data_IF_559085135126
#
_entry.id   IF_559085135126
#
_cell.length_a   1.000
_cell.length_b   1.000
_cell.length_c   1.000
_cell.angle_alpha   90.00
_cell.angle_beta   90.00
_cell.angle_gamma   90.00
#
_symmetry.space_group_name_H-M   'P 1'
#
loop_
_entity.id
_entity.type
_entity.pdbx_description
1 polymer ?
#
# COMPACT_ATOMS: atom_id res chain seq x y z
N UNK A 1 -27.52 196.96 24.47
CA UNK A 1 -28.90 197.59 23.55
C UNK A 1 -29.38 196.84 22.52
N UNK A 2 -30.64 196.62 23.14
CA UNK A 2 -31.70 197.41 23.76
C UNK A 2 -32.71 197.85 22.42
N UNK A 3 -32.97 197.51 21.51
CA UNK A 3 -34.25 197.44 20.95
C UNK A 3 -34.91 196.21 20.06
N UNK A 4 -36.41 195.99 19.71
CA UNK A 4 -37.19 194.76 19.33
C UNK A 4 -37.31 193.58 20.81
N UNK A 5 -37.55 194.22 21.70
CA UNK A 5 -39.05 193.48 22.13
C UNK A 5 -40.23 194.11 21.86
N UNK A 6 -40.49 194.19 21.00
CA UNK A 6 -41.84 194.52 20.42
C UNK A 6 -43.05 194.03 21.18
N UNK A 7 -43.68 194.11 22.38
CA UNK A 7 -44.73 193.50 22.92
C UNK A 7 -45.99 193.38 22.15
N UNK A 8 -46.06 192.63 21.21
CA UNK A 8 -46.96 191.69 20.26
C UNK A 8 -47.72 190.29 20.77
N UNK A 9 -48.38 190.77 21.89
CA UNK A 9 -49.17 189.90 22.55
C UNK A 9 -50.20 189.39 21.62
N UNK A 10 -50.08 188.33 21.54
CA UNK A 10 -50.80 187.19 20.49
C UNK A 10 -52.18 187.21 20.86
N UNK A 11 -52.95 187.77 20.00
CA UNK A 11 -54.68 187.35 20.09
C UNK A 11 -55.20 186.53 19.92
N UNK A 12 -55.23 185.45 20.43
CA UNK A 12 -55.49 184.06 20.61
C UNK A 12 -57.31 184.14 19.99
N UNK A 13 -57.97 183.23 19.32
CA UNK A 13 -59.09 183.59 18.83
C UNK A 13 -60.03 183.08 19.90
N UNK A 14 -61.31 183.45 20.10
CA UNK A 14 -62.20 182.72 21.15
C UNK A 14 -63.38 182.13 20.49
N UNK A 15 -62.79 180.93 21.19
CA UNK A 15 -64.52 179.62 21.03
C UNK A 15 -65.37 179.77 22.23
N UNK A 16 -66.56 178.97 21.96
CA UNK A 16 -67.87 179.55 22.71
C UNK A 16 -67.45 178.94 24.51
N UNK A 17 -66.33 178.29 24.65
CA UNK A 17 -65.79 178.48 25.94
C UNK A 17 -64.49 178.87 26.34
N UNK A 18 -63.59 179.47 25.73
CA UNK A 18 -62.12 179.62 25.66
C UNK A 18 -61.34 179.85 24.33
N UNK A 19 -60.63 180.58 24.85
CA UNK A 19 -59.45 180.54 23.55
C UNK A 19 -59.07 179.32 22.77
N UNK A 20 -58.81 179.54 21.84
CA UNK A 20 -58.29 178.55 20.93
C UNK A 20 -57.10 177.79 21.69
N UNK A 21 -56.88 176.59 21.65
CA UNK A 21 -55.86 175.41 22.47
C UNK A 21 -55.05 175.66 21.41
N UNK A 22 -55.34 175.27 20.03
CA UNK A 22 -54.51 174.69 19.80
C UNK A 22 -53.27 176.24 19.21
N UNK A 23 -53.37 177.33 18.66
CA UNK A 23 -52.68 178.84 19.01
C UNK A 23 -52.00 178.73 20.09
N UNK A 24 -52.51 178.50 21.26
CA UNK A 24 -52.06 178.52 22.46
C UNK A 24 -51.03 177.59 22.53
N UNK A 25 -51.05 176.53 22.44
CA UNK A 25 -50.48 175.01 22.20
C UNK A 25 -48.77 175.46 21.28
N UNK A 26 -49.17 175.73 20.14
CA UNK A 26 -48.14 176.06 18.99
C UNK A 26 -47.11 177.38 19.58
N UNK A 27 -47.90 178.45 20.33
CA UNK A 27 -47.15 179.45 20.78
C UNK A 27 -46.71 179.03 22.04
N UNK A 28 -46.61 178.18 23.00
CA UNK A 28 -46.09 177.99 24.28
C UNK A 28 -44.70 176.99 23.85
N UNK A 29 -45.25 176.07 22.75
CA UNK A 29 -44.16 175.24 22.17
C UNK A 29 -43.06 176.22 21.46
N UNK A 30 -43.10 177.23 20.62
CA UNK A 30 -42.18 178.32 20.28
C UNK A 30 -41.63 178.42 21.53
N UNK A 31 -41.75 179.14 22.53
CA UNK A 31 -41.68 179.91 23.78
C UNK A 31 -41.15 178.88 24.60
N UNK A 32 -40.99 177.67 24.66
CA UNK A 32 -40.39 176.45 25.16
C UNK A 32 -39.17 176.35 24.32
N UNK A 33 -39.04 176.38 22.99
CA UNK A 33 -38.03 176.53 22.24
C UNK A 33 -37.09 177.59 22.07
N UNK A 34 -37.68 178.92 22.44
CA UNK A 34 -36.86 180.00 22.45
C UNK A 34 -35.92 179.95 23.78
N UNK A 35 -36.40 179.65 25.01
CA UNK A 35 -36.02 179.42 26.41
C UNK A 35 -34.99 178.42 26.28
N UNK A 36 -35.02 177.10 25.68
CA UNK A 36 -34.09 176.16 25.63
C UNK A 36 -33.25 176.68 24.71
N UNK A 37 -32.98 177.60 23.65
CA UNK A 37 -31.73 177.79 22.96
C UNK A 37 -31.27 179.03 23.46
N UNK A 38 -32.02 179.55 24.62
CA UNK A 38 -30.98 180.60 25.37
C UNK A 38 -30.06 179.93 26.62
N UNK A 39 -30.93 178.96 27.06
CA UNK A 39 -30.03 178.56 28.01
C UNK A 39 -29.13 177.61 27.20
N UNK A 40 -29.20 176.74 26.01
CA UNK A 40 -28.05 175.89 25.36
C UNK A 40 -26.98 177.39 25.40
N UNK A 41 -27.09 178.36 24.57
CA UNK A 41 -26.36 179.55 24.32
C UNK A 41 -25.51 180.18 25.70
N UNK A 42 -26.00 180.15 26.38
CA UNK A 42 -25.64 180.18 28.25
C UNK A 42 -24.75 179.27 28.13
N UNK A 43 -25.18 178.07 28.47
CA UNK A 43 -24.58 176.97 28.54
C UNK A 43 -22.85 176.85 27.86
N UNK A 44 -23.03 177.21 26.54
CA UNK A 44 -21.81 177.19 26.01
C UNK A 44 -20.60 178.31 26.36
N UNK A 45 -21.59 179.59 26.59
CA UNK A 45 -20.73 180.78 27.03
C UNK A 45 -19.77 180.28 28.40
N UNK A 46 -20.44 179.88 29.20
CA UNK A 46 -19.96 179.35 30.19
C UNK A 46 -18.81 178.35 30.37
N UNK A 47 -18.86 177.22 29.47
CA UNK A 47 -17.67 176.75 29.04
C UNK A 47 -16.32 176.86 28.53
N UNK A 48 -16.62 178.22 27.64
CA UNK A 48 -16.03 178.80 27.38
C UNK A 48 -14.92 179.47 28.07
N UNK A 49 -15.88 180.21 28.73
CA UNK A 49 -15.09 181.30 29.85
C UNK A 49 -13.98 180.16 30.84
N UNK A 50 -14.51 179.18 31.31
CA UNK A 50 -13.84 177.95 32.00
C UNK A 50 -12.22 177.59 31.25
N UNK A 51 -12.58 177.21 29.90
CA UNK A 51 -11.62 176.99 29.26
C UNK A 51 -10.31 177.79 29.28
N UNK A 52 -10.90 179.55 29.10
CA UNK A 52 -9.88 180.25 28.59
C UNK A 52 -9.38 180.42 30.43
N UNK A 53 -9.77 180.56 31.76
CA UNK A 53 -9.40 180.82 32.78
C UNK A 53 -8.19 179.54 32.84
N UNK A 54 -8.47 178.46 32.52
CA UNK A 54 -7.35 177.03 32.71
C UNK A 54 -6.36 177.15 31.58
N UNK A 55 -6.97 177.92 30.99
CA UNK A 55 -4.96 178.29 29.82
C UNK A 55 -4.51 179.26 30.73
N UNK A 56 -4.71 180.36 31.44
CA UNK A 56 -4.32 181.67 31.87
C UNK A 56 -3.22 180.95 32.78
N UNK A 57 -3.79 179.82 33.85
CA UNK A 57 -3.39 179.29 35.36
C UNK A 57 -1.71 178.60 34.24
N UNK A 58 -2.08 178.02 33.74
CA UNK A 58 -1.00 177.26 32.99
C UNK A 58 0.53 177.55 32.57
N UNK A 59 -0.40 178.88 32.01
CA UNK A 59 0.66 179.94 31.42
C UNK A 59 1.72 180.77 32.89
N UNK A 60 1.12 181.22 33.80
CA UNK A 60 1.68 182.03 35.41
C UNK A 60 2.31 180.68 35.95
N UNK A 61 1.71 179.00 35.88
CA UNK A 61 2.88 178.27 36.35
C UNK A 61 4.36 177.74 36.08
N UNK A 62 4.14 177.39 34.02
CA UNK A 62 5.19 178.05 33.34
C UNK A 62 6.32 179.34 33.48
N UNK A 63 5.94 180.24 33.81
CA UNK A 63 6.43 181.57 34.27
C UNK A 63 7.15 180.95 35.79
N UNK A 64 6.87 180.78 36.90
CA UNK A 64 7.52 180.64 37.66
C UNK A 64 8.56 179.45 37.94
N UNK A 65 8.10 178.38 37.09
CA UNK A 65 9.11 177.49 36.88
C UNK A 65 10.30 177.84 35.73
N UNK A 66 10.43 178.58 34.79
CA UNK A 66 11.45 179.73 34.68
C UNK A 66 12.48 180.72 35.26
N UNK A 67 11.75 181.24 36.16
CA UNK A 67 12.19 182.28 37.47
C UNK A 67 12.97 181.25 38.18
N UNK A 68 13.16 180.13 38.55
CA UNK A 68 13.70 179.02 39.59
C UNK A 68 14.92 178.62 38.57
N UNK A 69 14.85 178.40 37.66
CA UNK A 69 15.98 177.92 36.64
C UNK A 69 16.66 179.11 36.40
N UNK A 70 16.61 180.04 36.62
CA UNK A 70 17.29 181.34 36.25
C UNK A 70 18.44 181.92 37.78
N UNK A 71 17.47 181.44 38.95
CA UNK A 71 18.52 181.49 40.31
C UNK A 71 19.33 180.51 40.80
N UNK A 72 18.92 179.07 40.11
CA UNK A 72 19.43 178.02 40.56
C UNK A 72 21.04 178.14 39.28
N UNK A 73 21.16 178.89 38.63
CA UNK A 73 22.22 179.28 38.02
C UNK A 73 22.95 179.79 38.19
N UNK A 74 22.44 181.32 39.05
CA UNK A 74 23.13 181.91 39.18
C UNK A 74 24.37 181.84 40.79
N UNK A 75 23.53 181.18 41.43
CA UNK A 75 24.58 180.37 42.64
C UNK A 75 25.36 179.41 41.79
N UNK A 76 25.71 178.76 40.65
CA UNK A 76 26.82 178.10 40.41
C UNK A 76 27.24 178.71 39.63
N UNK A 77 27.48 179.70 39.21
CA UNK A 77 28.81 180.92 38.74
C UNK A 77 29.46 181.49 39.89
N UNK A 78 28.37 181.99 40.80
CA UNK A 78 29.06 181.95 42.26
C UNK A 78 30.59 181.33 42.47
N UNK A 79 30.08 179.90 42.57
CA UNK A 79 30.57 179.39 43.70
C UNK A 79 32.19 178.93 42.43
N UNK A 80 32.18 179.29 41.15
CA UNK A 80 33.42 179.32 40.18
C UNK A 80 34.40 179.86 40.10
N UNK A 81 33.81 180.64 40.87
CA UNK A 81 34.90 182.35 40.56
C UNK A 81 36.44 182.42 42.23
N UNK A 82 35.35 181.62 43.27
CA UNK A 82 36.17 181.69 44.60
C UNK A 82 36.90 180.08 45.17
N UNK A 83 37.63 179.69 44.45
CA UNK A 83 38.40 178.82 44.92
C UNK A 83 39.23 178.64 46.10
N UNK A 84 38.49 178.14 47.23
CA UNK A 84 39.16 178.15 48.71
C UNK A 84 39.43 176.53 49.23
N UNK A 85 40.11 175.96 49.46
CA UNK A 85 40.98 174.72 50.03
C UNK A 85 40.09 173.70 50.46
N UNK A 86 38.92 173.89 50.78
CA UNK A 86 37.80 173.58 50.78
C UNK A 86 37.44 172.44 49.64
N UNK A 87 37.44 173.11 48.27
CA UNK A 87 36.99 172.65 47.47
C UNK A 87 37.81 171.65 46.65
N UNK A 88 38.98 171.38 47.37
CA UNK A 88 39.70 170.73 46.75
C UNK A 88 39.45 169.03 47.08
N UNK A 89 38.96 169.21 48.49
CA UNK A 89 38.69 167.81 49.27
C UNK A 89 36.97 167.18 48.69
N UNK A 90 36.34 168.62 48.27
CA UNK A 90 35.00 168.32 47.74
C UNK A 90 35.17 167.90 46.19
N UNK A 91 36.26 168.03 45.24
CA UNK A 91 37.21 168.07 43.88
C UNK A 91 36.95 166.33 44.43
N UNK A 92 37.93 165.90 45.31
CA UNK A 92 38.64 164.76 45.40
C UNK A 92 37.95 163.76 45.73
N UNK A 93 36.29 164.16 46.98
CA UNK A 93 35.70 163.24 47.23
C UNK A 93 34.59 162.78 45.78
N UNK A 94 34.79 164.47 44.79
CA UNK A 94 33.78 163.47 43.52
C UNK A 94 34.17 162.67 42.31
N UNK A 95 35.83 162.70 42.72
CA UNK A 95 36.01 162.01 41.52
C UNK A 95 36.52 160.60 42.57
N UNK A 96 36.62 160.40 43.68
CA UNK A 96 36.55 159.22 44.17
C UNK A 96 35.02 158.69 44.14
N UNK A 97 33.86 159.39 44.07
CA UNK A 97 32.58 158.91 44.23
C UNK A 97 32.36 158.71 42.59
N UNK A 98 32.63 159.16 41.91
CA UNK A 98 32.77 158.96 40.37
C UNK A 98 33.74 157.66 39.78
N UNK A 99 34.87 157.58 40.23
CA UNK A 99 35.38 156.03 40.70
C UNK A 99 34.74 154.93 41.22
N UNK A 100 34.23 155.24 42.17
CA UNK A 100 33.31 154.27 42.79
C UNK A 100 31.72 153.68 42.28
N UNK A 101 31.38 155.07 41.32
CA UNK A 101 30.35 154.37 40.67
C UNK A 101 30.44 153.73 39.72
N UNK A 102 31.63 154.15 38.58
CA UNK A 102 32.03 153.75 37.33
C UNK A 102 32.38 152.34 37.35
N UNK A 103 33.07 152.15 39.09
CA UNK A 103 33.63 151.00 39.14
C UNK A 103 32.97 149.79 39.74
N UNK A 104 31.55 150.78 40.25
CA UNK A 104 29.74 149.59 40.79
C UNK A 104 29.26 149.30 39.15
N UNK A 105 29.18 150.42 38.10
CA UNK A 105 28.70 150.20 36.83
C UNK A 105 29.28 149.15 36.01
N UNK A 106 30.84 148.67 36.05
CA UNK A 106 32.26 148.37 35.35
C UNK A 106 31.62 146.76 36.44
N UNK A 107 31.34 146.37 37.36
CA UNK A 107 30.58 145.50 38.46
C UNK A 107 29.43 145.15 37.69
N UNK A 108 28.59 145.77 37.69
CA UNK A 108 27.08 145.40 36.84
C UNK A 108 26.86 145.06 36.12
N UNK A 109 28.07 145.69 34.85
CA UNK A 109 28.33 145.46 33.53
C UNK A 109 28.83 143.94 33.34
N UNK A 110 29.90 143.62 33.96
CA UNK A 110 30.35 142.62 34.06
C UNK A 110 29.52 141.22 34.33
N UNK A 111 29.01 141.60 35.72
CA UNK A 111 28.07 140.69 35.83
C UNK A 111 26.83 140.13 35.59
N UNK A 112 26.27 141.40 34.35
CA UNK A 112 25.33 140.72 33.07
C UNK A 112 25.89 140.37 32.11
N UNK A 113 27.31 140.76 31.50
CA UNK A 113 27.78 140.22 31.10
C UNK A 113 28.19 138.53 30.79
N UNK A 114 28.93 138.28 32.08
CA UNK A 114 28.56 136.75 32.62
C UNK A 114 27.52 136.17 32.85
N UNK A 115 26.42 137.09 33.17
CA UNK A 115 25.12 136.15 33.52
C UNK A 115 24.61 136.23 31.92
N UNK A 116 24.77 136.54 31.14
CA UNK A 116 24.34 136.98 29.81
C UNK A 116 25.33 135.02 29.30
N UNK A 117 26.48 134.88 28.96
CA UNK A 117 27.34 134.19 28.79
C UNK A 117 26.92 132.89 29.44
N UNK A 118 26.67 132.77 30.51
CA UNK A 118 26.25 131.62 31.25
C UNK A 118 25.26 131.62 30.92
N UNK A 119 23.44 132.07 30.18
CA UNK A 119 22.56 131.48 29.88
C UNK A 119 22.72 131.45 28.14
N UNK A 120 23.48 131.69 27.79
CA UNK A 120 23.87 131.24 25.92
C UNK A 120 24.65 129.80 26.21
N UNK A 121 25.23 129.82 26.92
CA UNK A 121 26.62 128.58 27.09
C UNK A 121 25.34 127.44 27.80
N UNK A 122 24.28 127.59 28.69
CA UNK A 122 23.59 126.88 29.22
C UNK A 122 22.39 126.37 27.91
N UNK A 123 21.87 127.56 27.05
CA UNK A 123 20.79 126.83 26.06
C UNK A 123 21.54 126.56 24.61
N UNK A 124 22.90 126.62 24.64
CA UNK A 124 23.48 125.70 23.66
C UNK A 124 23.86 124.20 24.49
N UNK A 125 24.33 124.40 25.35
CA UNK A 125 24.46 122.72 26.17
C UNK A 125 23.00 122.31 25.63
N UNK A 126 22.28 122.94 26.42
CA UNK A 126 20.33 122.13 25.93
C UNK A 126 20.12 122.37 24.74
N UNK A 127 20.65 122.86 23.63
CA UNK A 127 19.95 122.28 22.30
C UNK A 127 20.91 120.90 22.37
N UNK A 128 22.23 121.16 22.22
CA UNK A 128 23.21 120.44 21.73
C UNK A 128 22.51 118.56 22.46
N UNK A 129 22.04 118.98 24.16
CA UNK A 129 21.47 117.79 24.41
C UNK A 129 20.35 117.40 24.11
N UNK A 130 19.97 118.12 23.20
CA UNK A 130 17.90 117.93 22.91
C UNK A 130 18.81 117.38 21.38
N UNK A 131 19.28 117.71 20.94
CA UNK A 131 19.87 117.36 19.20
C UNK A 131 20.62 115.83 19.56
N UNK A 132 21.47 115.80 20.60
CA UNK A 132 22.16 113.96 21.04
C UNK A 132 20.89 113.20 21.50
N UNK A 133 20.01 113.29 22.21
CA UNK A 133 18.85 112.79 21.92
C UNK A 133 17.93 112.32 21.09
N UNK A 134 17.88 113.20 20.14
CA UNK A 134 17.13 112.76 19.27
C UNK A 134 17.44 112.30 18.06
N UNK A 135 19.04 112.21 18.24
CA UNK A 135 19.87 111.64 17.17
C UNK A 135 19.85 110.32 17.59
N UNK A 136 19.86 109.97 19.14
CA UNK A 136 19.92 108.79 19.18
C UNK A 136 18.74 107.93 19.85
N UNK A 137 17.82 108.86 19.90
CA UNK A 137 16.57 108.19 19.07
C UNK A 137 16.15 107.58 17.82
N UNK A 138 16.62 108.32 17.15
CA UNK A 138 16.71 108.42 15.59
C UNK A 138 17.12 107.10 15.50
N UNK A 139 18.45 107.12 16.01
CA UNK A 139 19.77 105.85 15.47
C UNK A 139 18.94 104.43 16.40
N UNK A 140 18.46 104.62 17.19
CA UNK A 140 17.74 103.58 18.22
C UNK A 140 16.51 103.16 17.72
N UNK A 141 15.70 103.76 16.85
CA UNK A 141 14.91 103.61 16.25
C UNK A 141 14.92 102.66 14.73
N UNK A 142 16.25 103.51 14.27
CA UNK A 142 16.46 102.17 12.82
C UNK A 142 16.86 101.23 13.24
N UNK A 143 18.19 101.03 14.15
CA UNK A 143 18.31 99.56 14.28
C UNK A 143 17.25 98.74 14.81
N UNK A 144 16.89 99.22 15.99
CA UNK A 144 15.63 98.29 16.17
C UNK A 144 14.39 97.93 15.13
N UNK A 145 14.51 98.79 13.65
CA UNK A 145 13.79 98.06 12.61
C UNK A 145 14.69 97.32 11.97
N UNK A 146 15.80 97.64 11.37
CA UNK A 146 17.05 96.68 11.19
C UNK A 146 16.94 95.19 11.48
N UNK A 147 17.19 95.46 13.21
CA UNK A 147 17.43 93.89 13.25
C UNK A 147 16.03 93.34 13.40
N UNK A 148 14.62 93.79 13.60
CA UNK A 148 13.49 93.12 13.07
C UNK A 148 13.20 92.64 12.00
N UNK A 149 14.01 93.39 10.21
CA UNK A 149 13.86 93.06 9.11
C UNK A 149 14.88 92.21 9.56
N UNK A 150 16.62 91.96 9.86
CA UNK A 150 16.93 91.01 9.63
C UNK A 150 16.96 89.52 10.27
N UNK A 151 15.73 89.19 11.12
CA UNK A 151 15.17 88.65 12.25
C UNK A 151 14.13 87.87 11.21
N UNK A 152 13.15 88.82 10.86
CA UNK A 152 12.12 88.08 10.24
C UNK A 152 12.66 87.37 9.02
N UNK A 153 13.48 88.09 8.36
CA UNK A 153 14.16 87.53 6.83
C UNK A 153 15.21 86.14 7.52
N UNK A 154 15.60 85.54 8.50
CA UNK A 154 16.60 84.73 8.67
C UNK A 154 15.40 83.56 9.71
N UNK A 155 14.46 83.99 9.91
CA UNK A 155 12.91 83.53 9.99
C UNK A 155 12.42 82.74 8.78
N UNK A 156 12.78 83.55 7.61
CA UNK A 156 11.63 83.15 7.07
C UNK A 156 12.91 81.88 6.00
N UNK A 157 13.63 82.57 5.76
CA UNK A 157 15.05 81.83 5.24
C UNK A 157 15.08 80.50 5.81
N UNK A 158 15.12 80.15 6.84
CA UNK A 158 15.03 79.64 7.94
C UNK A 158 13.87 78.77 7.94
N UNK A 159 12.94 78.56 7.62
CA UNK A 159 11.59 77.77 7.44
C UNK A 159 11.37 77.68 6.29
N UNK A 160 12.04 78.37 4.98
CA UNK A 160 12.23 77.84 3.50
C UNK A 160 12.95 76.54 3.38
N UNK A 161 13.90 76.43 4.16
CA UNK A 161 15.22 75.99 3.91
C UNK A 161 14.64 74.71 4.63
N UNK A 162 14.27 74.74 5.71
CA UNK A 162 13.55 73.35 6.26
C UNK A 162 12.13 72.60 6.09
N UNK A 163 11.86 72.94 4.83
CA UNK A 163 10.57 72.58 3.74
C UNK A 163 11.23 71.83 3.23
N UNK A 164 12.33 72.91 2.18
CA UNK A 164 13.09 72.37 0.95
C UNK A 164 13.43 71.04 1.14
N UNK A 165 14.25 70.97 2.64
CA UNK A 165 14.96 69.99 3.16
C UNK A 165 14.15 68.65 3.85
N UNK A 166 13.06 68.94 4.46
CA UNK A 166 11.61 68.08 3.91
C UNK A 166 11.07 67.42 2.83
N UNK A 167 10.96 68.51 1.85
CA UNK A 167 10.08 67.50 0.49
C UNK A 167 11.25 67.11 -0.11
N UNK A 168 12.49 67.30 -0.33
CA UNK A 168 13.66 66.33 -0.39
C UNK A 168 13.61 65.27 0.14
N UNK A 169 13.59 65.10 1.09
CA UNK A 169 14.16 64.22 1.97
C UNK A 169 13.10 63.13 1.77
N UNK A 170 10.98 63.31 1.75
CA UNK A 170 9.92 62.98 1.98
C UNK A 170 10.31 62.38 0.13
N UNK A 171 10.39 63.08 -0.62
CA UNK A 171 10.45 62.41 -2.56
C UNK A 171 11.91 61.55 -2.72
N UNK A 172 13.01 61.50 -1.63
CA UNK A 172 13.95 60.48 -1.60
C UNK A 172 13.59 59.26 -0.80
N UNK A 173 12.76 58.89 0.09
CA UNK A 173 12.11 58.23 0.75
C UNK A 173 11.00 57.26 -0.32
N UNK A 174 10.13 58.51 -1.06
CA UNK A 174 9.06 57.92 -1.70
C UNK A 174 9.88 56.81 -2.95
N UNK A 175 11.19 57.23 -3.44
CA UNK A 175 11.94 56.88 -4.70
C UNK A 175 12.71 55.73 -3.88
N UNK A 176 13.29 55.70 -2.97
CA UNK A 176 14.16 54.96 -2.41
C UNK A 176 12.74 53.27 -1.97
N UNK A 177 11.59 53.94 -1.81
CA UNK A 177 10.66 52.66 -1.45
C UNK A 177 10.70 52.14 -2.71
N UNK A 178 10.07 52.99 -3.92
CA UNK A 178 9.63 52.56 -5.23
C UNK A 178 10.70 51.54 -5.87
N UNK A 179 11.82 51.98 -5.86
CA UNK A 179 13.23 50.79 -5.89
C UNK A 179 13.04 49.44 -5.43
N UNK A 180 12.80 50.02 -3.89
CA UNK A 180 12.62 48.61 -3.50
C UNK A 180 11.49 47.85 -3.13
N UNK A 181 10.23 48.49 -3.82
CA UNK A 181 9.18 47.09 -4.45
C UNK A 181 9.67 46.92 -5.42
N UNK A 182 9.95 47.73 -6.52
CA UNK A 182 10.66 47.46 -7.51
C UNK A 182 11.43 45.75 -7.77
N UNK A 183 12.75 45.66 -7.01
CA UNK A 183 13.89 45.46 -6.71
C UNK A 183 13.18 43.95 -6.17
N UNK A 184 12.20 44.02 -4.96
CA UNK A 184 11.47 42.96 -4.50
C UNK A 184 10.70 42.55 -5.70
N UNK A 185 9.78 42.93 -6.74
CA UNK A 185 8.91 42.41 -7.51
C UNK A 185 10.11 41.72 -8.76
N UNK A 186 10.92 42.10 -8.49
CA UNK A 186 11.93 41.73 -9.83
C UNK A 186 12.54 40.20 -9.45
N UNK A 187 13.17 40.67 -8.05
CA UNK A 187 13.50 39.11 -7.15
C UNK A 187 12.72 38.01 -6.89
N UNK A 188 10.90 38.24 -6.42
CA UNK A 188 10.34 37.65 -6.98
C UNK A 188 9.51 37.02 -7.77
N UNK A 189 9.75 37.54 -9.20
CA UNK A 189 9.54 36.92 -10.72
C UNK A 189 10.57 36.57 -10.80
N UNK A 190 11.94 36.39 -10.64
CA UNK A 190 13.06 35.38 -10.35
C UNK A 190 13.36 34.43 -9.64
N UNK A 191 12.52 34.68 -8.49
CA UNK A 191 12.54 33.62 -7.54
C UNK A 191 11.59 32.31 -8.73
N UNK A 192 10.64 32.73 -9.10
CA UNK A 192 9.26 32.19 -9.25
C UNK A 192 9.62 31.65 -10.91
N UNK A 193 10.55 32.20 -11.43
CA UNK A 193 11.21 31.60 -12.89
C UNK A 193 11.94 30.65 -12.41
N UNK A 194 12.69 30.60 -11.65
CA UNK A 194 13.92 29.47 -11.21
C UNK A 194 13.26 28.45 -10.53
N UNK A 195 12.30 28.76 -9.94
CA UNK A 195 11.36 27.65 -9.15
C UNK A 195 10.71 27.19 -10.25
N UNK A 196 9.99 27.64 -10.84
CA UNK A 196 9.03 26.63 -12.16
C UNK A 196 9.84 26.05 -13.56
N UNK A 197 11.38 26.39 -13.50
CA UNK A 197 12.44 25.61 -14.86
C UNK A 197 12.67 24.58 -13.47
N UNK A 198 12.87 24.25 -12.24
CA UNK A 198 13.31 23.55 -11.21
C UNK A 198 12.45 22.38 -10.67
N UNK A 199 10.85 22.50 -11.00
CA UNK A 199 10.41 22.09 -11.26
C UNK A 199 9.93 20.88 -12.30
N UNK A 200 10.05 21.90 -13.66
CA UNK A 200 10.26 21.12 -14.70
C UNK A 200 11.24 20.32 -15.01
N UNK A 201 12.07 20.79 -14.28
CA UNK A 201 13.45 19.63 -14.90
C UNK A 201 13.28 18.30 -13.37
N UNK A 202 12.62 18.58 -12.73
CA UNK A 202 12.61 17.46 -11.50
C UNK A 202 11.08 16.62 -11.90
N UNK A 203 10.26 17.37 -13.24
CA UNK A 203 9.13 16.65 -13.41
C UNK A 203 10.03 15.57 -14.87
N UNK A 204 10.78 16.28 -15.37
CA UNK A 204 11.55 15.38 -16.32
C UNK A 204 12.32 14.69 -16.14
N UNK A 205 13.03 14.82 -14.76
CA UNK A 205 13.89 13.47 -14.61
C UNK A 205 13.23 12.40 -13.87
N UNK A 206 12.05 12.83 -13.16
CA UNK A 206 11.26 11.87 -12.57
C UNK A 206 10.49 10.91 -13.98
N UNK A 207 10.20 11.42 -14.77
CA UNK A 207 9.79 10.87 -15.94
C UNK A 207 10.80 9.65 -16.92
N UNK A 208 12.08 10.12 -16.51
CA UNK A 208 13.22 9.66 -17.32
C UNK A 208 13.37 8.32 -16.43
N UNK A 209 13.39 8.82 -14.88
CA UNK A 209 13.51 7.68 -14.19
C UNK A 209 12.63 6.72 -13.86
N UNK A 210 11.43 6.95 -14.02
CA UNK A 210 10.20 6.29 -13.85
C UNK A 210 9.68 5.50 -15.16
N UNK A 211 10.41 5.41 -16.22
CA UNK A 211 10.98 5.10 -17.83
C UNK A 211 12.12 3.98 -17.94
N UNK A 212 13.32 4.59 -17.43
CA UNK A 212 13.87 3.58 -17.15
C UNK A 212 13.96 2.37 -16.20
N UNK A 213 13.28 2.86 -14.93
CA UNK A 213 12.70 1.44 -13.64
C UNK A 213 11.52 0.25 -14.78
N UNK A 214 10.40 1.06 -15.28
CA UNK A 214 9.88 -0.19 -16.21
C UNK A 214 10.53 -0.65 -17.09
N UNK A 215 11.48 0.04 -17.55
CA UNK A 215 12.10 -0.87 -18.86
C UNK A 215 13.41 -1.65 -18.15
N UNK A 216 13.78 -1.37 -17.06
CA UNK A 216 14.80 -2.35 -16.30
C UNK A 216 13.80 -3.35 -15.80
N UNK A 217 12.40 -3.18 -14.97
CA UNK A 217 11.88 -4.47 -14.76
C UNK A 217 11.05 -5.08 -16.15
N UNK A 218 11.07 -4.64 -17.14
CA UNK A 218 10.56 -5.14 -18.38
C UNK A 218 11.85 -6.61 -19.00
N UNK A 219 13.06 -5.43 -18.47
CA UNK A 219 14.14 -6.86 -18.98
C UNK A 219 13.98 -7.80 -18.11
N UNK A 220 14.14 -7.24 -17.24
CA UNK A 220 14.15 -8.52 -15.23
C UNK A 220 13.38 -9.56 -15.88
N UNK A 221 12.28 -9.12 -16.09
CA UNK A 221 10.71 -10.01 -16.34
C UNK A 221 11.25 -11.09 -17.15
N UNK A 222 11.57 -10.42 -18.82
CA UNK A 222 12.38 -11.24 -19.51
C UNK A 222 13.43 -12.02 -19.37
N UNK A 223 14.16 -12.40 -18.85
CA UNK A 223 15.55 -12.76 -18.14
C UNK A 223 14.64 -13.94 -17.13
N UNK A 224 13.87 -13.39 -16.18
CA UNK A 224 13.24 -14.50 -15.33
C UNK A 224 12.53 -15.50 -16.46
N UNK A 225 11.45 -14.77 -17.25
CA UNK A 225 10.93 -16.27 -18.13
C UNK A 225 11.71 -16.78 -19.12
N UNK A 226 12.89 -16.34 -19.44
CA UNK A 226 13.70 -16.87 -20.56
C UNK A 226 14.30 -17.90 -19.10
N UNK A 227 14.67 -17.67 -18.32
CA UNK A 227 15.33 -18.59 -17.62
C UNK A 227 14.44 -19.62 -17.17
N UNK A 228 13.21 -19.51 -16.90
CA UNK A 228 11.71 -20.23 -16.82
C UNK A 228 12.15 -21.43 -17.72
N UNK A 229 11.89 -20.82 -19.30
CA UNK A 229 11.69 -21.42 -20.58
C UNK A 229 12.17 -22.39 -20.72
N UNK A 230 13.54 -22.39 -19.75
CA UNK A 230 15.44 -22.82 -20.08
C UNK A 230 15.05 -24.20 -19.12
N UNK A 231 14.42 -24.34 -18.05
CA UNK A 231 14.73 -24.61 -16.99
C UNK A 231 13.26 -25.56 -17.45
N UNK A 232 12.57 -24.82 -18.39
CA UNK A 232 10.96 -26.06 -18.51
C UNK A 232 11.53 -27.12 -19.76
N UNK A 233 12.45 -26.64 -20.62
CA UNK A 233 12.77 -27.43 -21.44
C UNK A 233 13.72 -28.36 -20.73
N UNK A 234 14.92 -27.60 -20.74
CA UNK A 234 15.52 -29.43 -19.69
C UNK A 234 14.87 -30.06 -19.12
N UNK A 235 13.65 -29.49 -17.93
CA UNK A 235 12.54 -30.88 -17.70
C UNK A 235 12.25 -31.50 -18.40
N UNK A 236 11.43 -31.23 -19.30
CA UNK A 236 10.89 -31.63 -20.24
C UNK A 236 12.21 -33.06 -21.30
N UNK A 237 13.17 -32.36 -21.81
CA UNK A 237 14.12 -33.08 -22.15
C UNK A 237 14.49 -34.48 -20.81
N UNK A 238 14.74 -34.26 -19.90
CA UNK A 238 14.73 -34.74 -18.87
C UNK A 238 13.47 -35.89 -18.44
N UNK A 239 12.50 -35.88 -18.99
CA UNK A 239 11.16 -35.93 -18.54
C UNK A 239 11.30 -37.33 -19.84
N UNK A 240 11.29 -37.21 -21.14
CA UNK A 240 11.31 -37.51 -22.29
C UNK A 240 12.71 -38.86 -22.48
N UNK A 241 13.95 -37.92 -21.80
CA UNK A 241 14.65 -39.47 -21.82
C UNK A 241 14.66 -40.30 -20.86
N UNK A 242 13.83 -40.08 -19.75
CA UNK A 242 13.26 -40.90 -18.49
C UNK A 242 12.08 -41.80 -19.07
N UNK A 243 11.12 -41.77 -20.31
CA UNK A 243 10.51 -42.21 -20.93
C UNK A 243 11.33 -43.14 -21.88
N UNK A 244 11.51 -42.62 -22.95
CA UNK A 244 13.00 -43.29 -23.45
C UNK A 244 13.56 -44.32 -23.21
N UNK A 245 14.51 -44.02 -21.50
CA UNK A 245 14.96 -44.96 -20.86
C UNK A 245 13.95 -46.10 -20.46
N UNK A 246 13.04 -45.74 -19.64
CA UNK A 246 12.31 -46.68 -19.50
C UNK A 246 11.34 -47.43 -20.39
N UNK A 247 11.15 -47.22 -21.32
CA UNK A 247 10.29 -47.98 -22.43
C UNK A 247 11.71 -48.84 -23.34
N UNK A 248 12.90 -48.47 -23.15
CA UNK A 248 14.15 -48.83 -23.86
C UNK A 248 13.95 -50.27 -22.59
N UNK A 249 13.73 -50.18 -21.46
CA UNK A 249 14.02 -51.28 -20.29
C UNK A 249 12.87 -52.08 -20.27
N UNK A 250 12.04 -51.98 -20.65
CA UNK A 250 10.68 -52.45 -20.70
C UNK A 250 10.86 -53.50 -21.71
N UNK A 251 11.34 -52.92 -22.90
CA UNK A 251 11.43 -53.80 -24.17
C UNK A 251 12.36 -55.04 -23.94
N UNK A 252 13.59 -54.08 -23.04
CA UNK A 252 14.37 -55.37 -22.90
C UNK A 252 13.92 -56.41 -21.76
N UNK A 253 13.18 -56.22 -20.89
CA UNK A 253 12.48 -56.78 -19.97
C UNK A 253 11.50 -58.10 -21.11
N UNK A 254 11.19 -57.26 -21.83
CA UNK A 254 9.70 -58.16 -22.82
C UNK A 254 10.61 -59.23 -23.68
N UNK A 255 11.94 -58.67 -24.33
CA UNK A 255 13.17 -59.58 -25.06
C UNK A 255 13.54 -60.71 -23.75
N UNK A 256 13.73 -60.38 -22.81
CA UNK A 256 14.68 -61.20 -22.05
C UNK A 256 13.12 -62.56 -21.39
N UNK A 257 11.92 -61.93 -21.46
CA UNK A 257 10.42 -62.63 -20.70
C UNK A 257 10.53 -63.40 -22.37
N UNK A 258 10.56 -63.21 -23.27
CA UNK A 258 10.10 -63.93 -24.51
C UNK A 258 11.48 -65.24 -24.80
N UNK A 259 12.55 -64.77 -24.92
CA UNK A 259 13.86 -65.47 -24.67
C UNK A 259 13.32 -66.76 -23.54
N UNK A 260 13.42 -66.18 -22.67
CA UNK A 260 12.98 -67.29 -21.40
C UNK A 260 11.97 -68.25 -21.71
N UNK A 261 10.56 -67.71 -22.09
CA UNK A 261 9.82 -68.54 -22.39
C UNK A 261 10.65 -69.14 -23.62
N UNK A 262 10.77 -68.65 -24.85
CA UNK A 262 11.19 -69.41 -25.74
C UNK A 262 12.41 -70.39 -25.75
N UNK A 263 13.20 -70.72 -24.39
CA UNK A 263 14.20 -71.65 -24.11
C UNK A 263 13.35 -72.31 -23.18
N UNK A 264 12.54 -71.91 -22.65
CA UNK A 264 11.51 -72.99 -21.35
C UNK A 264 10.39 -73.91 -22.76
N UNK A 265 9.79 -72.96 -23.49
CA UNK A 265 9.22 -73.42 -24.89
C UNK A 265 9.98 -74.97 -25.48
N UNK A 266 11.63 -74.47 -25.83
CA UNK A 266 12.15 -75.56 -26.27
C UNK A 266 12.72 -76.58 -25.65
N UNK A 267 12.83 -76.28 -24.30
CA UNK A 267 13.11 -77.42 -23.24
C UNK A 267 11.97 -78.53 -22.93
N UNK A 268 10.66 -77.62 -22.58
CA UNK A 268 9.58 -78.10 -22.88
C UNK A 268 9.21 -79.25 -24.26
N UNK A 269 9.48 -79.06 -25.37
CA UNK A 269 9.40 -79.58 -26.51
C UNK A 269 10.40 -81.06 -26.60
N UNK A 270 11.76 -80.56 -26.43
CA UNK A 270 13.00 -81.79 -25.94
C UNK A 270 12.11 -82.36 -24.81
N UNK A 271 11.35 -82.00 -23.98
CA UNK A 271 11.28 -83.05 -22.60
C UNK A 271 10.10 -83.81 -23.48
N UNK A 272 8.88 -83.25 -24.19
CA UNK A 272 7.95 -84.00 -25.14
C UNK A 272 8.10 -84.77 -26.18
N UNK A 273 9.69 -84.65 -26.27
CA UNK A 273 10.34 -85.28 -27.79
C UNK A 273 11.04 -86.81 -27.34
N UNK A 274 11.97 -86.66 -26.13
CA UNK A 274 12.39 -87.35 -25.21
C UNK A 274 11.39 -88.38 -24.64
N UNK A 275 10.17 -87.67 -24.22
CA UNK A 275 8.95 -88.64 -23.72
C UNK A 275 8.26 -89.25 -24.97
N UNK A 276 8.08 -88.63 -25.93
CA UNK A 276 8.13 -89.37 -26.92
C UNK A 276 8.39 -90.76 -27.92
N UNK A 277 10.10 -90.47 -27.22
CA UNK A 277 10.83 -91.79 -28.09
C UNK A 277 11.01 -92.32 -26.62
N UNK A 278 10.80 -92.38 -25.39
CA UNK A 278 10.61 -93.10 -24.28
C UNK A 278 9.40 -94.23 -24.73
N UNK A 279 7.96 -93.23 -24.83
CA UNK A 279 6.82 -94.28 -25.53
C UNK A 279 6.95 -94.92 -26.77
N UNK A 280 7.48 -94.68 -27.76
CA UNK A 280 7.83 -95.59 -28.83
C UNK A 280 8.63 -96.13 -28.86
N UNK A 281 9.81 -96.33 -27.69
CA UNK A 281 10.89 -97.71 -27.02
C UNK A 281 9.80 -98.25 -26.38
N UNK A 282 8.98 -98.02 -25.83
CA UNK A 282 8.10 -98.85 -24.97
C UNK A 282 7.05 -99.18 -25.77
N UNK A 283 6.63 -98.33 -26.66
CA UNK A 283 5.45 -98.96 -28.14
C UNK A 283 6.23 -100.18 -28.42
N UNK A 284 7.01 -100.40 -29.19
CA UNK A 284 8.08 -101.34 -29.86
C UNK A 284 8.65 -102.94 -28.82
N UNK A 285 8.84 -102.07 -27.87
CA UNK A 285 8.99 -103.38 -26.70
C UNK A 285 7.35 -103.86 -26.83
N UNK A 286 6.43 -103.29 -26.36
CA UNK A 286 5.26 -104.15 -26.33
C UNK A 286 4.69 -104.80 -27.79
N UNK A 287 4.98 -104.36 -28.90
CA UNK A 287 4.38 -104.85 -30.18
C UNK A 287 5.77 -106.14 -30.16
N UNK A 288 6.98 -105.91 -29.77
CA UNK A 288 7.81 -107.12 -30.04
C UNK A 288 7.54 -108.01 -28.69
N UNK A 289 6.69 -107.92 -27.62
CA UNK A 289 6.59 -108.87 -26.40
C UNK A 289 4.88 -109.38 -27.17
N UNK A 290 4.32 -108.70 -27.81
CA UNK A 290 3.04 -109.16 -28.61
C UNK A 290 3.27 -110.20 -29.69
N UNK A 291 4.37 -109.76 -30.40
CA UNK A 291 4.63 -110.73 -31.05
C UNK A 291 5.33 -112.27 -30.25
N UNK A 292 6.19 -111.94 -29.49
CA UNK A 292 6.41 -113.08 -28.37
C UNK A 292 5.43 -114.12 -28.19
N UNK A 293 4.03 -113.07 -27.45
CA UNK A 293 2.98 -113.77 -27.08
C UNK A 293 2.25 -114.42 -27.85
N UNK A 294 2.22 -114.05 -29.30
CA UNK A 294 0.89 -114.50 -30.64
C UNK A 294 2.14 -115.76 -30.85
N UNK A 295 3.11 -115.39 -30.79
CA UNK A 295 4.08 -116.44 -31.53
C UNK A 295 4.42 -118.07 -30.57
N UNK A 296 3.91 -117.61 -29.19
CA UNK A 296 3.89 -118.86 -28.28
C UNK A 296 2.39 -119.32 -28.37
N UNK A 297 1.85 -118.36 -28.00
CA UNK A 297 0.27 -118.92 -28.51
C UNK A 297 -0.06 -119.92 -29.69
N UNK A 298 0.40 -119.54 -30.89
CA UNK A 298 -0.19 -120.34 -31.97
C UNK A 298 1.25 -121.68 -31.41
N UNK A 299 2.50 -121.41 -31.09
CA UNK A 299 3.15 -122.75 -30.62
C UNK A 299 2.08 -123.55 -29.73
N UNK A 300 1.35 -123.11 -29.04
CA UNK A 300 0.79 -123.63 -27.94
C UNK A 300 -0.70 -124.14 -28.84
N UNK A 301 -1.28 -123.45 -29.74
CA UNK A 301 -2.19 -124.02 -30.33
C UNK A 301 -1.74 -125.36 -31.51
N UNK A 302 -0.77 -125.00 -32.60
CA UNK A 302 0.20 -126.15 -33.01
C UNK A 302 0.34 -127.35 -32.22
N UNK A 303 0.75 -127.49 -30.78
CA UNK A 303 0.85 -128.32 -30.03
C UNK A 303 -0.18 -129.16 -29.38
N UNK A 304 -1.29 -128.33 -29.31
CA UNK A 304 -2.95 -128.17 -29.13
C UNK A 304 -3.63 -129.17 -30.53
N UNK A 305 -3.41 -128.95 -31.49
CA UNK A 305 -3.60 -129.74 -32.96
C UNK A 305 -3.08 -130.98 -33.10
N UNK A 306 -1.65 -131.04 -32.84
CA UNK A 306 -0.75 -132.15 -32.67
C UNK A 306 -1.10 -133.05 -31.76
N UNK A 307 -1.76 -132.37 -30.42
CA UNK A 307 -2.55 -133.33 -29.16
C UNK A 307 -3.58 -134.52 -29.61
N UNK A 308 -4.90 -133.48 -30.27
CA UNK A 308 -5.52 -133.37 -30.68
C UNK A 308 -5.60 -134.58 -32.55
N UNK A 309 -4.75 -134.41 -33.06
CA UNK A 309 -4.43 -135.27 -34.14
C UNK A 309 -3.70 -136.44 -33.06
N UNK A 310 -2.79 -136.46 -32.30
CA UNK A 310 -2.20 -138.06 -31.56
C UNK A 310 -3.47 -138.42 -31.07
N UNK A 311 -4.34 -137.78 -30.37
CA UNK A 311 -5.35 -138.72 -29.77
C UNK A 311 -6.49 -139.43 -30.29
N UNK A 312 -6.88 -138.70 -31.96
CA UNK A 312 -7.22 -139.37 -33.02
C UNK A 312 -6.60 -140.44 -33.55
N UNK A 313 -5.58 -140.64 -33.43
CA UNK A 313 -4.99 -141.80 -33.73
C UNK A 313 -4.47 -142.74 -32.96
N UNK A 314 -4.69 -142.59 -31.55
CA UNK A 314 -4.50 -143.31 -30.86
C UNK A 314 -5.95 -143.65 -30.66
N UNK A 315 -7.05 -143.16 -30.44
CA UNK A 315 -8.32 -144.16 -30.70
C UNK A 315 -8.26 -144.82 -31.83
N UNK A 316 -8.32 -144.31 -33.32
CA UNK A 316 -8.17 -145.45 -34.14
C UNK A 316 -7.11 -146.52 -33.99
N UNK A 317 -5.63 -146.79 -33.19
CA UNK A 317 -5.19 -147.52 -32.95
C UNK A 317 -6.50 -148.44 -31.91
N UNK A 318 -6.85 -147.97 -30.87
CA UNK A 318 -7.62 -148.60 -30.24
C UNK A 318 -8.91 -149.66 -30.63
N UNK A 319 -9.49 -148.53 -31.86
CA UNK A 319 -10.75 -149.28 -32.36
C UNK A 319 -10.49 -150.40 -33.53
N UNK A 320 -9.16 -150.15 -34.19
CA UNK A 320 -8.57 -151.36 -34.90
C UNK A 320 -7.62 -152.61 -33.23
N UNK A 321 -7.33 -152.34 -32.93
CA UNK A 321 -7.04 -153.26 -31.33
C UNK A 321 -7.90 -154.27 -31.03
N UNK A 322 -9.24 -153.18 -31.43
CA UNK A 322 -10.83 -153.67 -30.78
C UNK A 322 -11.47 -155.12 -32.01
N UNK A 323 -10.93 -154.72 -33.05
CA UNK A 323 -11.35 -155.50 -34.12
C UNK A 323 -10.75 -156.90 -34.60
N UNK A 324 -9.13 -156.86 -34.06
CA UNK A 324 -8.56 -157.73 -33.89
C UNK A 324 -8.98 -158.40 -32.59
N UNK A 325 -9.01 -157.97 -31.75
CA UNK A 325 -9.37 -159.27 -30.45
C UNK A 325 -10.36 -159.77 -30.67
N UNK A 326 -11.50 -159.20 -31.16
CA UNK A 326 -13.17 -159.68 -31.42
C UNK A 326 -12.76 -160.81 -32.35
N UNK A 327 -11.83 -160.39 -33.82
CA UNK A 327 -11.69 -161.59 -34.71
C UNK A 327 -10.88 -162.95 -34.05
N UNK A 328 -10.22 -162.78 -33.21
CA UNK A 328 -9.22 -163.65 -33.01
C UNK A 328 -9.62 -164.47 -31.34
N UNK A 329 -11.00 -163.72 -30.82
CA UNK A 329 -11.97 -164.30 -29.98
C UNK A 329 -12.64 -165.73 -30.95
N UNK A 330 -13.29 -164.86 -32.01
CA UNK A 330 -14.25 -165.66 -32.46
C UNK A 330 -13.96 -166.72 -33.71
N UNK A 331 -12.22 -166.66 -33.58
CA UNK A 331 -11.57 -168.08 -33.95
C UNK A 331 -11.33 -169.28 -32.93
N UNK A 332 -10.84 -168.62 -31.69
CA UNK A 332 -10.68 -169.68 -30.92
C UNK A 332 -12.05 -170.34 -30.05
N UNK A 333 -13.22 -169.46 -30.01
CA UNK A 333 -14.87 -170.05 -29.85
C UNK A 333 -14.59 -170.83 -31.14
N UNK A 334 -14.82 -171.07 -31.92
CA UNK A 334 -14.70 -171.95 -33.18
C UNK A 334 -13.82 -173.07 -33.23
N UNK A 335 -12.39 -172.91 -32.94
CA UNK A 335 -12.15 -174.14 -32.42
C UNK A 335 -12.06 -174.62 -31.20
N UNK A 336 -12.85 -174.28 -30.54
CA UNK A 336 -13.52 -174.57 -29.04
C UNK A 336 -14.68 -175.75 -29.38
N UNK A 337 -15.58 -175.58 -30.51
CA UNK A 337 -16.78 -175.89 -30.49
C UNK A 337 -16.11 -177.36 -31.38
N UNK A 338 -15.50 -177.16 -32.30
CA UNK A 338 -14.80 -178.25 -33.44
C UNK A 338 -14.35 -179.21 -32.46
N UNK A 339 -13.51 -178.57 -31.05
CA UNK A 339 -12.66 -179.62 -30.34
C UNK A 339 -13.48 -180.35 -28.97
N UNK A 340 -14.83 -179.85 -29.37
CA UNK A 340 -15.86 -180.29 -28.07
C UNK A 340 -16.78 -181.60 -29.55
N UNK A 341 -16.93 -181.01 -30.64
CA UNK A 341 -17.88 -182.07 -31.95
C UNK A 341 -16.99 -183.48 -31.84
N UNK A 342 -15.46 -183.06 -32.12
CA UNK A 342 -14.46 -184.28 -32.39
C UNK A 342 -14.69 -185.32 -30.94
N UNK A 343 -14.75 -184.72 -29.45
CA UNK A 343 -14.77 -185.19 -28.47
C UNK A 343 -16.09 -186.40 -28.13
N UNK A 344 -17.03 -185.60 -28.54
CA UNK A 344 -18.05 -185.99 -28.50
C UNK A 344 -18.68 -187.59 -29.51
N UNK A 345 -17.37 -187.24 -30.89
CA UNK A 345 -18.16 -188.77 -31.77
C UNK A 345 -17.15 -189.96 -31.12
N UNK A 346 -15.50 -189.50 -30.45
CA UNK A 346 -15.17 -190.65 -29.87
C UNK A 346 -15.73 -191.61 -28.64
N UNK A 347 -17.01 -190.75 -28.08
CA UNK A 347 -17.37 -191.33 -26.51
C UNK A 347 -18.83 -192.42 -27.32
N UNK A 348 -19.04 -192.15 -28.28
CA UNK A 348 -20.59 -192.64 -28.70
C UNK A 348 -19.55 -194.05 -29.58
N UNK A 349 -18.27 -194.40 -30.38
CA UNK A 349 -18.15 -196.13 -30.96
C UNK A 349 -18.08 -197.06 -29.86
N UNK A 350 -17.45 -197.00 -28.66
CA UNK A 350 -17.22 -198.39 -27.89
C UNK A 350 -18.87 -198.69 -27.57
N UNK A 351 -19.27 -197.60 -27.06
CA UNK A 351 -21.21 -198.09 -26.73
C UNK A 351 -21.51 -198.82 -27.34
N UNK A 352 -21.74 -198.99 -28.53
CA UNK A 352 -22.38 -199.32 -30.43
C UNK A 352 -21.46 -200.80 -30.31
N UNK A 353 -20.25 -200.84 -29.50
CA UNK A 353 -20.08 -202.23 -29.63
C UNK A 353 -20.07 -203.48 -28.82
N UNK A 354 -20.44 -202.82 -27.28
CA UNK A 354 -21.62 -203.52 -26.38
C UNK A 354 -22.73 -203.81 -26.37
N UNK A 355 -23.36 -203.18 -27.02
CA UNK A 355 -24.95 -203.15 -27.27
C UNK A 355 -25.29 -204.35 -28.48
N UNK A 356 -23.96 -204.92 -29.47
CA UNK A 356 -23.89 -206.12 -30.05
C UNK A 356 -23.97 -207.44 -29.51
N UNK A 357 -22.48 -206.98 -28.47
CA UNK A 357 -22.29 -208.44 -27.65
C UNK A 357 -23.53 -208.80 -26.67
N UNK A 358 -24.30 -207.62 -26.28
CA UNK A 358 -25.69 -208.65 -25.26
C UNK A 358 -26.58 -208.82 -26.45
N UNK A 359 -26.61 -208.49 -27.57
CA UNK A 359 -27.47 -209.23 -28.18
C UNK A 359 -27.70 -210.52 -28.55
N UNK A 360 -26.30 -211.30 -28.60
CA UNK A 360 -25.84 -212.58 -29.05
C UNK A 360 -26.33 -213.29 -27.89
N UNK A 361 -25.97 -212.52 -26.48
CA UNK A 361 -26.11 -213.51 -25.42
C UNK A 361 -27.52 -214.06 -24.76
N UNK A 362 -28.71 -213.10 -25.59
CA UNK A 362 -29.82 -213.09 -25.43
C UNK A 362 -30.50 -214.14 -25.63
N UNK A 363 -30.03 -214.58 -26.94
CA UNK A 363 -30.62 -215.70 -27.89
C UNK A 363 -30.19 -216.54 -27.40
N UNK A 364 -29.65 -217.89 -27.04
CA UNK A 364 -29.48 -218.72 -26.01
C UNK A 364 -30.17 -219.16 -24.95
N UNK A 365 -30.26 -217.74 -24.36
CA UNK A 365 -31.58 -218.29 -23.08
C UNK A 365 -32.92 -218.06 -23.68
N UNK A 366 -33.36 -218.16 -24.45
CA UNK A 366 -34.73 -218.23 -24.94
C UNK A 366 -34.82 -219.20 -25.41
N UNK A 367 -34.17 -221.06 -25.41
CA UNK A 367 -34.83 -221.96 -25.28
C UNK A 367 -35.80 -222.88 -24.32
N UNK A 368 -35.26 -222.55 -23.26
CA UNK A 368 -35.87 -223.68 -21.69
C UNK A 368 -36.96 -222.77 -21.24
N UNK A 369 -37.64 -221.53 -21.41
CA UNK A 369 -38.84 -221.04 -20.62
C UNK A 369 -39.90 -220.85 -21.42
N UNK A 370 -40.16 -220.85 -22.64
CA UNK A 370 -40.74 -221.69 -23.49
C UNK A 370 -41.24 -223.10 -23.99
N UNK A 371 -40.77 -223.49 -22.72
CA UNK A 371 -41.66 -224.63 -22.02
C UNK A 371 -42.49 -224.57 -20.75
N UNK A 372 -42.77 -223.93 -20.75
CA UNK A 372 -43.36 -223.64 -19.43
C UNK A 372 -43.35 -223.07 -18.36
N UNK A 373 -43.83 -221.36 -17.94
CA UNK A 373 -44.80 -221.15 -18.94
C UNK A 373 -46.06 -221.72 -18.88
N UNK A 374 -46.78 -222.25 -18.44
CA UNK A 374 -48.02 -222.73 -17.90
C UNK A 374 -48.87 -222.20 -17.12
N UNK A 375 -48.56 -222.07 -15.71
CA UNK A 375 -49.34 -221.30 -15.22
C UNK A 375 -48.42 -220.82 -14.11
N UNK A 376 -48.43 -219.44 -13.25
CA UNK A 376 -48.69 -218.73 -12.12
C UNK A 376 -47.25 -218.00 -11.65
N UNK A 377 -46.68 -216.85 -11.03
CA UNK A 377 -47.96 -216.03 -10.68
C UNK A 377 -47.24 -216.13 -9.06
N UNK A 378 -46.83 -214.64 -8.33
CA UNK A 378 -47.63 -213.58 -8.59
C UNK A 378 -46.57 -213.00 -7.39
N UNK A 379 -46.84 -211.55 -7.11
CA UNK A 379 -46.86 -210.50 -5.94
C UNK A 379 -45.82 -209.97 -5.75
N UNK A 380 -45.05 -208.66 -6.07
CA UNK A 380 -45.57 -206.92 -5.20
C UNK A 380 -44.40 -206.84 -3.96
N UNK A 381 -43.73 -205.59 -3.56
CA UNK A 381 -44.28 -204.54 -4.18
C UNK A 381 -43.56 -203.20 -3.08
N UNK A 382 -44.12 -202.10 -3.47
CA UNK A 382 -43.50 -200.87 -1.93
C UNK A 382 -42.12 -200.23 -2.17
N UNK A 383 -41.99 -199.08 -1.62
CA UNK A 383 -42.01 -197.68 -2.13
C UNK A 383 -41.62 -196.67 -1.70
N UNK A 384 -41.82 -195.51 -1.52
CA UNK A 384 -41.12 -194.17 -1.05
C UNK A 384 -40.23 -194.02 0.16
N UNK A 385 -39.46 -192.15 0.78
CA UNK A 385 -39.70 -191.27 0.33
C UNK A 385 -38.46 -189.69 -0.14
N UNK A 386 -38.42 -189.29 -0.92
CA UNK A 386 -38.29 -187.68 -1.05
C UNK A 386 -37.18 -186.85 -0.78
N UNK A 387 -37.06 -185.98 -1.19
CA UNK A 387 -35.79 -184.64 -1.34
C UNK A 387 -34.78 -184.75 -1.32
N UNK A 388 -34.20 -183.24 -1.82
CA UNK A 388 -34.32 -182.21 -2.80
C UNK A 388 -33.05 -181.73 -3.42
N UNK A 389 -32.86 -180.90 -4.62
CA UNK A 389 -33.80 -180.53 -5.38
C UNK A 389 -33.13 -178.85 -5.57
N UNK A 390 -32.94 -178.90 -6.89
CA UNK A 390 -32.57 -178.00 -8.12
C UNK A 390 -31.41 -177.15 -7.77
N UNK A 391 -30.36 -175.93 -8.69
CA UNK A 391 -30.32 -176.23 -10.19
C UNK A 391 -29.37 -175.39 -10.90
N UNK A 392 -28.81 -175.66 -12.19
CA UNK A 392 -28.28 -174.93 -12.73
C UNK A 392 -26.48 -174.42 -12.61
N UNK A 393 -25.41 -175.03 -12.82
CA UNK A 393 -24.07 -174.05 -12.29
C UNK A 393 -23.56 -173.97 -14.01
N UNK A 394 -23.27 -173.07 -13.90
CA UNK A 394 -21.98 -172.38 -14.71
C UNK A 394 -21.70 -170.97 -15.11
N UNK A 395 -21.09 -170.44 -15.00
CA UNK A 395 -20.62 -168.81 -16.01
C UNK A 395 -21.89 -168.41 -16.98
N UNK A 396 -22.04 -167.05 -16.20
CA UNK A 396 -21.56 -166.07 -17.03
C UNK A 396 -22.06 -164.34 -16.48
N UNK A 397 -21.24 -163.50 -16.11
CA UNK A 397 -22.19 -161.60 -17.05
C UNK A 397 -22.32 -160.65 -15.87
N UNK A 398 -21.32 -159.62 -15.84
CA UNK A 398 -21.91 -158.21 -15.58
C UNK A 398 -21.70 -157.57 -14.02
N UNK A 399 -21.44 -156.47 -14.41
CA UNK A 399 -22.21 -155.46 -13.76
C UNK A 399 -20.93 -154.72 -12.48
N UNK A 400 -20.75 -153.27 -12.15
CA UNK A 400 -21.21 -151.73 -12.13
C UNK A 400 -20.96 -151.60 -10.79
N UNK A 401 -20.61 -150.37 -10.60
CA UNK A 401 -20.52 -149.19 -9.52
C UNK A 401 -19.69 -149.28 -8.33
N UNK A 402 -19.18 -148.56 -7.80
CA UNK A 402 -19.67 -146.60 -7.87
C UNK A 402 -18.47 -146.02 -7.13
N UNK A 403 -17.84 -144.67 -7.38
CA UNK A 403 -17.40 -143.51 -6.62
C UNK A 403 -16.25 -143.79 -6.15
N UNK A 404 -15.32 -142.17 -5.98
CA UNK A 404 -16.19 -141.07 -6.07
C UNK A 404 -15.13 -139.69 -5.85
N UNK A 405 -15.09 -138.57 -6.14
CA UNK A 405 -13.96 -137.33 -5.74
C UNK A 405 -12.67 -136.98 -6.30
N UNK A 406 -12.54 -135.85 -7.20
CA UNK A 406 -12.60 -133.96 -6.30
C UNK A 406 -11.33 -133.76 -5.65
N UNK A 407 -11.33 -132.31 -5.42
CA UNK A 407 -10.97 -131.50 -6.81
C UNK A 407 -10.08 -130.46 -6.43
N UNK A 408 -9.56 -129.63 -7.32
CA UNK A 408 -8.61 -128.35 -6.77
C UNK A 408 -8.97 -127.15 -6.14
N UNK A 409 -9.09 -125.59 -6.16
CA UNK A 409 -7.25 -125.02 -6.90
C UNK A 409 -6.96 -124.15 -5.80
N UNK A 410 -6.12 -123.19 -6.28
CA UNK A 410 -5.44 -121.91 -6.55
C UNK A 410 -4.48 -121.06 -5.83
N UNK A 411 -4.14 -119.81 -6.45
CA UNK A 411 -3.83 -118.50 -5.87
C UNK A 411 -2.64 -118.21 -5.09
N UNK A 412 -2.34 -117.41 -5.06
CA UNK A 412 -1.32 -116.55 -4.39
C UNK A 412 -0.58 -114.37 -4.80
N UNK A 413 0.42 -114.24 -4.39
CA UNK A 413 1.46 -113.07 -3.91
C UNK A 413 2.60 -112.73 -3.63
N UNK A 414 3.51 -111.86 -3.92
CA UNK A 414 3.20 -110.54 -3.91
C UNK A 414 4.69 -109.35 -4.20
N UNK A 415 4.35 -107.76 -3.80
CA UNK A 415 5.71 -107.01 -4.01
C UNK A 415 5.62 -105.57 -3.22
N UNK A 416 6.58 -105.31 -2.58
CA UNK A 416 6.84 -103.58 -2.21
C UNK A 416 7.78 -103.01 -1.32
N UNK A 417 7.83 -101.56 -1.16
CA UNK A 417 8.90 -101.20 -0.22
C UNK A 417 8.74 -99.42 -0.18
N UNK A 418 8.74 -98.20 0.34
CA UNK A 418 10.42 -97.47 -0.09
C UNK A 418 11.24 -96.79 1.35
N UNK A 419 11.80 -95.79 1.22
CA UNK A 419 12.46 -94.85 1.79
C UNK A 419 11.81 -93.04 1.68
N UNK A 420 12.45 -92.77 2.22
CA UNK A 420 12.33 -91.42 3.29
C UNK A 420 13.30 -89.74 3.32
N UNK A 421 12.87 -88.24 3.48
CA UNK A 421 13.52 -87.32 4.29
C UNK A 421 14.67 -86.27 2.91
N UNK A 422 14.43 -84.78 3.62
CA UNK A 422 13.64 -83.66 4.26
C UNK A 422 14.48 -82.74 4.46
N UNK A 423 13.81 -81.53 4.65
CA UNK A 423 14.23 -79.86 5.00
C UNK A 423 15.08 -79.14 4.11
N UNK A 424 15.02 -77.45 4.89
CA UNK A 424 15.04 -76.52 6.20
C UNK A 424 14.91 -74.42 5.90
N UNK A 425 15.25 -74.42 6.68
CA UNK A 425 15.18 -72.70 6.11
C UNK A 425 16.20 -71.79 6.28
N UNK A 426 16.13 -70.49 6.14
CA UNK A 426 15.77 -68.75 6.70
C UNK A 426 16.21 -67.54 6.23
N UNK A 427 16.15 -65.89 6.57
CA UNK A 427 16.13 -65.62 7.51
C UNK A 427 16.44 -63.80 7.34
N UNK A 428 15.18 -62.82 7.77
CA UNK A 428 16.57 -61.44 8.53
C UNK A 428 15.50 -60.18 7.67
N UNK A 429 16.09 -59.27 7.64
CA UNK A 429 14.74 -57.52 7.76
C UNK A 429 15.50 -55.95 8.15
N UNK A 430 15.31 -55.42 8.02
CA UNK A 430 15.22 -53.99 8.54
C UNK A 430 13.50 -52.97 8.81
N UNK A 431 14.24 -51.36 9.32
CA UNK A 431 13.68 -50.48 9.70
C UNK A 431 12.83 -49.35 9.09
N UNK A 432 12.04 -48.23 9.48
CA UNK A 432 11.52 -46.79 8.98
C UNK A 432 11.79 -45.55 9.39
N UNK A 433 11.25 -44.84 9.03
CA UNK A 433 11.40 -43.16 9.24
C UNK A 433 10.62 -41.62 9.23
N UNK A 434 11.17 -41.11 9.83
CA UNK A 434 10.54 -39.77 10.60
C UNK A 434 9.34 -39.07 10.72
N UNK A 435 9.07 -38.14 11.43
CA UNK A 435 7.95 -37.12 12.29
C UNK A 435 8.65 -36.26 11.68
N UNK A 436 7.83 -34.98 11.72
CA UNK A 436 7.50 -33.60 11.20
C UNK A 436 7.90 -32.92 12.65
N UNK A 437 8.57 -31.33 12.68
CA UNK A 437 8.59 -30.32 13.57
C UNK A 437 8.10 -29.30 13.26
N UNK A 438 7.70 -28.21 13.92
CA UNK A 438 7.13 -26.69 13.26
C UNK A 438 8.56 -25.66 13.78
N UNK A 439 8.33 -24.37 12.76
CA UNK A 439 9.27 -23.01 13.09
C UNK A 439 8.93 -22.10 13.49
N UNK A 440 8.98 -22.02 14.38
CA UNK A 440 8.96 -20.50 15.57
C UNK A 440 9.95 -19.83 16.20
N UNK A 441 11.29 -19.31 15.32
CA UNK A 441 12.30 -18.87 16.01
C UNK A 441 13.29 -17.80 15.13
N UNK A 442 12.63 -17.32 14.84
CA UNK A 442 13.41 -15.97 13.91
C UNK A 442 12.87 -14.56 13.87
N UNK A 443 12.57 -14.02 14.99
CA UNK A 443 12.46 -12.56 15.33
C UNK A 443 12.86 -11.94 16.09
N UNK A 444 14.15 -11.56 16.19
CA UNK A 444 15.41 -11.13 17.64
C UNK A 444 16.42 -10.41 16.86
N UNK A 445 16.67 -9.84 15.77
CA UNK A 445 17.77 -8.58 15.45
C UNK A 445 17.44 -7.50 14.62
N UNK A 446 16.82 -6.62 15.58
CA UNK A 446 17.28 -4.95 15.62
C UNK A 446 16.83 -4.07 16.55
N UNK A 447 17.79 -3.78 17.11
CA UNK A 447 17.87 -2.49 17.93
C UNK A 447 19.32 -2.09 17.73
N UNK A 448 19.11 -0.40 17.14
CA UNK A 448 20.70 0.53 17.27
C UNK A 448 20.14 1.60 18.15
N UNK A 449 21.25 2.29 18.82
CA UNK A 449 20.95 3.21 19.21
C UNK A 449 20.96 4.30 19.24
N UNK A 450 19.83 5.47 19.14
CA UNK A 450 19.85 6.68 18.62
C UNK A 450 21.40 7.63 19.42
N UNK A 451 22.10 8.38 18.73
CA UNK A 451 22.96 9.56 19.94
C UNK A 451 21.66 10.84 19.10
N UNK A 452 21.84 11.85 20.12
CA UNK A 452 21.42 13.01 20.54
C UNK A 452 22.47 14.20 20.71
#
# INVERSE_FOLDING_TARGET
MSKFFEESGPEFAVAMRGYDRNQVEEFTSRLYQNIKTHEQHRDEASRALEAAEQQLRRAEERISALERRVTDRATQIAEAEAPTLAGLGARVEKILRAAEQDAGVQKADAKRQAAAMLNEARAEAESMMRTAHTEAAEITATTDQDVTEIRARAVNETTELRENARRNHDLALADAHREAQTAQSQSRAEAEKTRSQAEREIAVQRATAEREVTELKAHAARESDEQRNAAQRLLAEAAEHRKKKTQELILAEADRRERAQKEEADRHQQAIATAQRIVSEAEDRLALAEERARSAENRSVERREEADQQAKDALHRAVEQSKVVKADAAKEAERLRRTAEERAAERVHPLAEEVEALSRQRDSAGSNLTDLRRQLGLVSGEEEPTLAGSSAGSSSSLSASSGSGFDLPSAGSGYESPMSLGVFESESAPLPINKQRDGSDMDRTQQLPVVR
#
